data_IF_221387149234
#
_entry.id   IF_221387149234
#
_cell.length_a   1.000
_cell.length_b   1.000
_cell.length_c   1.000
_cell.angle_alpha   90.00
_cell.angle_beta   90.00
_cell.angle_gamma   90.00
#
_symmetry.space_group_name_H-M   'P 1'
#
loop_
_entity.id
_entity.type
_entity.pdbx_description
1 polymer ?
#
# COMPACT_ATOMS: atom_id res chain seq x y z
N UNK A 1 -2.07 -18.76 -10.48
CA UNK A 1 -3.39 -17.80 -10.63
C UNK A 1 -4.44 -17.00 -9.65
N UNK A 2 -5.40 -18.13 -9.24
CA UNK A 2 -6.16 -18.53 -8.58
C UNK A 2 -5.59 -17.89 -7.21
N UNK A 3 -4.58 -17.97 -6.60
CA UNK A 3 -4.03 -17.64 -5.11
C UNK A 3 -3.76 -15.76 -5.52
N UNK A 4 -3.25 -15.37 -6.54
CA UNK A 4 -3.29 -13.67 -6.43
C UNK A 4 -4.32 -12.88 -6.75
N UNK A 5 -5.57 -13.64 -7.48
CA UNK A 5 -6.88 -13.07 -7.38
C UNK A 5 -7.86 -12.64 -6.14
N UNK A 6 -7.19 -14.13 -5.06
CA UNK A 6 -7.64 -14.15 -3.79
C UNK A 6 -7.33 -13.57 -2.85
N UNK A 7 -5.84 -12.87 -3.26
CA UNK A 7 -4.94 -12.15 -2.06
C UNK A 7 -5.61 -10.77 -2.58
N UNK A 8 -5.73 -10.16 -3.88
CA UNK A 8 -6.30 -8.91 -4.35
C UNK A 8 -7.55 -8.76 -3.54
N UNK A 9 -8.35 -9.73 -3.66
CA UNK A 9 -9.58 -9.58 -3.24
C UNK A 9 -9.58 -9.11 -1.87
N UNK A 10 -8.60 -10.06 -0.93
CA UNK A 10 -8.29 -9.63 0.65
C UNK A 10 -8.03 -8.14 1.01
N UNK A 11 -7.13 -7.63 0.29
CA UNK A 11 -7.01 -6.16 -0.07
C UNK A 11 -8.08 -5.04 -0.19
N UNK A 12 -8.91 -5.83 -1.43
CA UNK A 12 -9.96 -4.69 -1.43
C UNK A 12 -10.93 -5.31 0.00
N UNK A 13 -11.56 -6.33 -0.13
CA UNK A 13 -12.04 -6.53 1.88
C UNK A 13 -12.01 -5.86 2.71
N UNK A 14 -10.51 -5.73 3.15
CA UNK A 14 -10.01 -5.15 3.72
C UNK A 14 -9.98 -3.52 4.15
N UNK A 15 -9.52 -3.36 2.87
CA UNK A 15 -10.27 -1.41 2.68
C UNK A 15 -11.02 -1.25 3.14
N UNK A 16 -12.79 -2.28 2.44
CA UNK A 16 -14.10 -2.16 3.02
C UNK A 16 -14.07 -1.92 4.32
N UNK A 17 -13.42 -3.16 5.06
CA UNK A 17 -13.79 -2.83 6.32
C UNK A 17 -13.17 -1.71 7.61
N UNK A 18 -12.11 -1.71 7.03
CA UNK A 18 -11.57 -0.43 7.66
C UNK A 18 -11.88 1.22 7.05
N UNK A 19 -12.57 1.41 6.36
CA UNK A 19 -13.46 2.58 5.84
C UNK A 19 -13.90 3.61 6.39
N UNK A 20 -15.13 3.18 7.79
CA UNK A 20 -15.25 4.10 8.55
C UNK A 20 -14.02 4.50 9.23
N UNK A 21 -13.05 3.95 9.40
CA UNK A 21 -11.28 4.80 10.38
C UNK A 21 -10.81 5.87 8.57
N UNK A 22 -10.98 6.47 8.67
CA UNK A 22 -10.34 7.94 7.88
C UNK A 22 -8.68 7.29 8.01
N UNK A 23 -7.87 7.16 6.48
CA UNK A 23 -6.69 6.83 6.58
C UNK A 23 -5.91 5.16 7.77
N UNK A 24 -6.86 4.56 8.11
CA UNK A 24 -6.45 4.00 9.11
C UNK A 24 -6.34 2.41 8.00
N UNK A 25 -5.92 1.73 7.78
CA UNK A 25 -6.56 0.47 6.94
C UNK A 25 -5.25 -0.27 7.00
N UNK A 26 -5.09 -1.85 7.00
CA UNK A 26 -4.10 -2.56 6.71
C UNK A 26 -3.65 -3.13 5.34
N UNK A 27 -4.16 -1.87 4.12
CA UNK A 27 -3.88 -1.92 2.55
C UNK A 27 -2.47 -2.10 2.46
N UNK A 28 -1.54 -1.56 2.84
CA UNK A 28 0.11 -1.16 3.01
C UNK A 28 0.87 -2.14 3.35
N UNK A 29 0.52 -2.19 4.80
CA UNK A 29 0.90 -3.69 5.31
C UNK A 29 0.76 -4.56 4.75
N UNK A 30 0.12 -5.01 4.07
CA UNK A 30 -0.45 -6.80 3.59
C UNK A 30 0.42 -6.53 1.99
N UNK A 31 0.08 -5.20 1.05
CA UNK A 31 1.11 -5.01 -0.10
C UNK A 31 2.66 -5.57 0.04
N UNK A 32 3.08 -4.74 1.45
CA UNK A 32 4.34 -5.34 1.55
C UNK A 32 4.25 -6.37 2.02
N UNK A 33 3.88 -6.99 3.11
CA UNK A 33 3.97 -8.73 3.18
C UNK A 33 3.79 -9.55 1.85
N UNK A 34 2.52 -9.27 1.16
CA UNK A 34 2.85 -10.03 -0.39
C UNK A 34 4.29 -9.70 -1.12
N UNK A 35 4.94 -8.62 -1.05
CA UNK A 35 6.12 -7.87 -1.49
C UNK A 35 7.10 -8.59 -1.19
N UNK A 36 7.28 -9.55 0.09
CA UNK A 36 8.49 -9.68 0.75
C UNK A 36 8.42 -11.40 0.63
N UNK A 37 7.08 -11.38 0.69
CA UNK A 37 6.79 -12.91 0.20
C UNK A 37 6.81 -13.87 -1.43
N UNK A 38 6.13 -12.83 -1.99
CA UNK A 38 5.94 -13.44 -3.79
C UNK A 38 7.03 -12.27 -4.51
N UNK A 39 7.88 -11.37 -4.20
CA UNK A 39 8.58 -10.74 -4.77
C UNK A 39 7.54 -9.61 -5.77
N UNK A 40 8.49 -10.15 -6.75
CA UNK A 40 7.66 -9.02 -8.37
C UNK A 40 6.52 -9.61 -8.54
N UNK A 41 6.02 -10.86 -8.31
CA UNK A 41 4.69 -11.66 -7.92
C UNK A 41 3.48 -10.78 -7.57
N UNK A 42 3.71 -9.94 -6.53
CA UNK A 42 2.76 -9.46 -5.76
C UNK A 42 2.17 -8.18 -6.94
N UNK A 43 2.61 -7.65 -7.56
CA UNK A 43 2.39 -7.01 -8.50
C UNK A 43 0.54 -7.28 -9.31
N UNK A 44 0.23 -8.70 -9.19
CA UNK A 44 -0.53 -8.96 -9.57
C UNK A 44 -1.96 -9.05 -8.96
N UNK A 45 -1.62 -9.64 -7.09
CA UNK A 45 -2.78 -9.47 -6.00
C UNK A 45 -2.72 -7.27 -6.03
N UNK A 46 -2.21 -6.58 -6.51
CA UNK A 46 -1.97 -5.06 -6.11
C UNK A 46 -2.98 -4.86 -7.18
N UNK A 47 -2.63 -5.27 -8.46
CA UNK A 47 -3.55 -5.13 -9.84
C UNK A 47 -5.10 -5.46 -10.02
N UNK A 48 -5.50 -6.77 -9.32
CA UNK A 48 -6.56 -7.12 -8.71
C UNK A 48 -7.30 -6.13 -7.72
N UNK A 49 -6.54 -5.73 -6.71
CA UNK A 49 -7.15 -4.63 -5.97
C UNK A 49 -7.28 -3.74 -6.48
N UNK A 50 -6.75 -2.92 -7.56
CA UNK A 50 -6.51 -1.63 -8.11
C UNK A 50 -8.28 -1.52 -9.11
N UNK A 51 -7.90 -2.85 -9.97
CA UNK A 51 -9.00 -3.39 -10.63
C UNK A 51 -10.18 -3.48 -10.00
N UNK A 52 -10.52 -4.15 -9.04
CA UNK A 52 -12.01 -4.21 -8.29
C UNK A 52 -12.47 -2.92 -7.47
N UNK A 53 -11.13 -2.20 -7.04
CA UNK A 53 -11.55 -0.63 -6.49
C UNK A 53 -12.35 -0.20 -7.63
N UNK A 54 -12.20 0.14 -8.80
CA UNK A 54 -12.13 0.70 -9.71
C UNK A 54 -13.99 0.30 -10.16
N UNK A 55 -13.56 -0.54 -10.05
CA UNK A 55 -15.26 -2.21 -10.29
C UNK A 55 -16.39 -1.07 -9.71
N UNK A 56 -15.86 -1.55 -8.08
CA UNK A 56 -16.78 -0.96 -6.87
C UNK A 56 -17.36 0.52 -6.86
N UNK A 57 -16.31 1.43 -6.79
CA UNK A 57 -16.49 2.79 -7.05
C UNK A 57 -16.41 3.69 -8.32
N UNK A 58 -16.65 2.96 -9.18
CA UNK A 58 -16.36 3.63 -10.42
C UNK A 58 -14.80 4.15 -10.40
N UNK A 59 -14.67 4.00 -12.14
CA UNK A 59 -13.40 4.19 -12.77
C UNK A 59 -13.59 5.80 -13.10
N UNK A 60 -13.33 6.54 -11.60
CA UNK A 60 -13.76 7.81 -12.01
C UNK A 60 -11.93 8.71 -11.51
N UNK A 61 -11.93 10.11 -11.35
CA UNK A 61 -10.79 11.05 -11.35
C UNK A 61 -9.83 10.49 -9.93
N UNK A 62 -10.30 10.22 -9.15
CA UNK A 62 -9.71 9.78 -7.90
C UNK A 62 -8.88 7.83 -7.77
N UNK A 63 -9.48 7.61 -9.04
CA UNK A 63 -8.72 5.87 -9.18
C UNK A 63 -7.41 6.14 -9.88
N UNK A 64 -7.49 7.05 -10.70
CA UNK A 64 -6.29 7.24 -11.59
C UNK A 64 -4.64 7.41 -11.45
N UNK A 65 -4.56 7.81 -9.96
CA UNK A 65 -3.53 7.86 -9.05
C UNK A 65 -3.20 6.83 -8.67
N UNK A 66 -4.39 6.12 -8.36
CA UNK A 66 -4.11 4.49 -7.61
C UNK A 66 -3.13 3.85 -8.51
N UNK A 67 -3.97 3.78 -10.12
CA UNK A 67 -2.60 3.19 -11.16
C UNK A 67 -1.32 3.21 -11.19
N UNK A 68 -1.07 4.03 -10.11
CA UNK A 68 0.81 3.88 -10.16
C UNK A 68 0.95 4.63 -8.43
N UNK A 69 0.32 4.77 -7.50
CA UNK A 69 1.02 4.53 -5.92
C UNK A 69 0.76 3.08 -5.66
N UNK A 70 0.47 2.40 -5.50
CA UNK A 70 0.24 0.88 -5.09
C UNK A 70 1.74 0.00 -5.99
N UNK A 71 1.88 0.71 -7.14
CA UNK A 71 2.89 0.16 -7.82
C UNK A 71 3.82 0.35 -7.35
N UNK A 72 4.08 1.65 -7.19
CA UNK A 72 5.39 2.70 -6.54
C UNK A 72 5.94 1.67 -4.99
N UNK A 73 4.61 1.36 -4.34
CA UNK A 73 5.01 1.33 -3.10
C UNK A 73 5.19 -0.47 -3.41
N UNK A 74 5.13 -1.04 -4.33
CA UNK A 74 5.54 -2.59 -4.50
C UNK A 74 6.90 -2.06 -4.95
N UNK A 75 7.54 -1.06 -5.87
CA UNK A 75 8.49 -0.98 -5.93
C UNK A 75 9.49 -0.59 -4.81
N UNK A 76 9.27 0.01 -4.29
CA UNK A 76 9.84 0.46 -2.57
C UNK A 76 10.59 -0.43 -1.88
N UNK A 77 9.40 -0.96 -1.67
CA UNK A 77 9.41 -2.44 -0.92
C UNK A 77 10.12 -4.05 -1.69
N UNK A 78 10.69 -3.49 -2.83
CA UNK A 78 11.54 -4.41 -3.85
C UNK A 78 12.56 -3.89 -3.72
N UNK A 79 12.84 -2.99 -3.09
CA UNK A 79 14.31 -2.47 -2.95
C UNK A 79 15.19 -2.50 -1.51
N UNK A 80 14.11 -3.44 -0.78
CA UNK A 80 14.51 -4.11 0.77
C UNK A 80 15.07 -5.26 0.70
N UNK A 81 16.36 -5.66 0.71
CA UNK A 81 17.08 -7.03 1.00
C UNK A 81 16.37 -7.64 0.72
N UNK A 82 16.79 -9.05 0.53
CA UNK A 82 15.79 -10.54 1.19
C UNK A 82 16.97 -11.22 2.14
N UNK A 83 17.91 -10.60 2.59
CA UNK A 83 18.71 -11.46 3.27
C UNK A 83 19.33 -10.19 4.42
N UNK A 84 18.27 -9.69 5.12
CA UNK A 84 18.34 -8.64 6.32
C UNK A 84 17.95 -9.63 7.43
N UNK A 85 18.83 -9.01 8.51
CA UNK A 85 18.37 -10.24 9.62
C UNK A 85 16.68 -10.15 10.25
N UNK A 86 15.82 -10.68 11.21
CA UNK A 86 14.63 -10.97 11.49
C UNK A 86 14.69 -9.91 12.73
N UNK A 87 15.46 -9.04 12.99
CA UNK A 87 15.78 -7.82 13.98
C UNK A 87 15.48 -6.89 13.30
N UNK A 88 16.28 -6.84 12.33
CA UNK A 88 16.58 -5.76 11.41
C UNK A 88 14.97 -5.59 10.06
N UNK A 89 14.40 -6.70 10.07
CA UNK A 89 13.32 -6.72 9.39
C UNK A 89 12.23 -5.96 10.33
N UNK A 90 12.01 -6.53 11.22
CA UNK A 90 11.08 -5.90 12.76
C UNK A 90 11.14 -4.60 12.92
N UNK A 91 11.97 -4.00 12.77
CA UNK A 91 12.39 -1.94 12.74
C UNK A 91 11.83 -1.81 11.07
N UNK A 92 12.38 -2.65 9.85
CA UNK A 92 12.72 -1.87 8.77
C UNK A 92 11.14 -1.79 7.95
N UNK A 93 10.40 -3.20 7.81
CA UNK A 93 8.90 -3.19 7.63
C UNK A 93 8.01 -2.35 8.09
N UNK A 94 7.33 -2.06 9.59
CA UNK A 94 7.05 -1.24 10.13
C UNK A 94 7.57 0.24 9.50
N UNK A 95 8.33 0.87 9.69
CA UNK A 95 9.08 2.05 9.36
C UNK A 95 8.88 2.33 7.76
N UNK A 96 9.41 1.48 6.81
CA UNK A 96 8.78 2.26 5.76
C UNK A 96 7.13 1.94 4.85
N UNK A 97 6.87 0.91 5.86
CA UNK A 97 5.14 1.47 6.19
C UNK A 97 4.75 2.35 6.14
N UNK A 98 5.20 2.79 7.24
CA UNK A 98 5.23 4.50 7.93
C UNK A 98 4.82 5.57 6.81
N UNK A 99 6.54 5.40 6.48
CA UNK A 99 6.94 6.43 6.02
C UNK A 99 5.90 6.70 3.86
N UNK A 100 5.67 5.68 3.69
CA UNK A 100 5.00 5.47 2.63
C UNK A 100 4.00 6.25 3.11
N UNK A 101 3.07 5.86 4.08
CA UNK A 101 1.78 6.54 4.72
C UNK A 101 2.08 7.75 4.57
N UNK A 102 3.28 8.41 5.27
CA UNK A 102 3.84 9.90 5.79
C UNK A 102 3.83 10.49 3.92
N UNK A 103 4.28 10.15 3.18
CA UNK A 103 4.82 10.57 1.92
C UNK A 103 3.04 10.68 0.77
N UNK A 104 2.41 9.86 0.91
CA UNK A 104 1.43 9.54 0.36
C UNK A 104 0.68 10.77 -0.73
N UNK A 105 0.09 11.54 0.20
CA UNK A 105 0.01 12.98 -0.68
C UNK A 105 0.32 13.70 -1.27
N UNK A 106 1.79 13.42 -0.97
CA UNK A 106 3.37 13.95 -1.78
C UNK A 106 3.20 13.03 -3.03
N UNK A 107 2.97 11.99 -3.30
CA UNK A 107 2.80 11.31 -4.36
C UNK A 107 1.70 11.14 -4.91
N UNK A 108 0.50 11.39 -4.32
CA UNK A 108 -1.21 11.94 -4.97
C UNK A 108 -0.87 13.05 -5.96
N UNK A 109 -0.14 13.97 -5.15
CA UNK A 109 -0.54 15.34 -5.79
C UNK A 109 -0.19 15.76 -6.84
N UNK A 110 0.79 15.18 -7.70
CA UNK A 110 0.90 15.49 -8.91
C UNK A 110 0.14 14.75 -9.82
N UNK A 111 -0.27 13.79 -9.23
CA UNK A 111 -1.64 13.26 -10.72
C UNK A 111 -2.39 13.87 -10.34
N UNK A 112 -3.20 14.63 -8.85
CA UNK A 112 -4.36 15.55 -8.49
C UNK A 112 -3.97 17.04 -9.66
N UNK A 113 -2.92 17.46 -9.28
CA UNK A 113 -2.50 18.70 -9.85
C UNK A 113 -2.62 18.95 -11.18
N UNK A 114 -2.11 17.52 -12.06
CA UNK A 114 -2.60 17.12 -13.67
C UNK A 114 -4.07 17.18 -14.22
N UNK A 115 -4.80 16.23 -13.21
CA UNK A 115 -6.41 16.16 -13.83
C UNK A 115 -7.07 17.23 -13.07
N UNK A 116 -6.91 18.12 -12.32
CA UNK A 116 -7.64 19.69 -12.26
C UNK A 116 -7.07 20.47 -12.05
N UNK A 117 -5.94 20.66 -13.54
CA UNK A 117 -5.24 21.79 -13.46
C UNK A 117 -4.44 22.77 -12.86
N UNK A 118 -4.37 21.80 -11.23
CA UNK A 118 -3.48 23.28 -10.35
C UNK A 118 -2.28 23.23 -10.96
N UNK A 119 -1.91 24.33 -10.92
CA UNK A 119 -0.44 25.02 -10.52
C UNK A 119 0.15 24.60 -9.40
N UNK A 120 1.58 25.10 -9.68
CA UNK A 120 2.75 24.62 -8.04
C UNK A 120 2.25 25.06 -7.30
N UNK A 121 1.62 26.43 -7.04
CA UNK A 121 1.33 27.20 -5.75
C UNK A 121 0.28 26.10 -4.67
N UNK A 122 -0.75 25.67 -6.25
CA UNK A 122 -1.90 25.09 -5.54
C UNK A 122 -1.68 23.77 -5.05
N UNK A 123 -0.95 23.27 -5.99
CA UNK A 123 -0.28 22.13 -5.67
C UNK A 123 0.33 21.67 -4.34
N UNK A 124 0.73 22.80 -3.39
CA UNK A 124 2.05 22.66 -2.71
C UNK A 124 0.66 22.46 -1.52
N UNK A 125 -0.05 23.73 -1.79
CA UNK A 125 -1.23 24.41 -0.64
C UNK A 125 -1.75 22.48 -0.61
N UNK A 126 -2.27 21.98 -1.62
CA UNK A 126 -3.02 20.77 -1.58
C UNK A 126 -2.07 19.88 -0.04
N UNK A 127 -0.96 19.53 -0.81
CA UNK A 127 -0.38 19.23 0.17
C UNK A 127 0.02 19.36 1.61
N UNK A 128 0.11 20.69 1.93
CA UNK A 128 -0.10 21.53 3.17
C UNK A 128 -1.42 20.75 3.87
N UNK A 129 -2.10 21.30 3.34
CA UNK A 129 -3.56 20.40 3.95
C UNK A 129 -3.93 19.03 4.28
N UNK A 130 -3.56 18.26 3.34
CA UNK A 130 -3.04 16.88 3.55
C UNK A 130 -2.31 16.15 4.94
N UNK A 131 -1.30 16.93 5.29
CA UNK A 131 -0.61 16.88 6.05
C UNK A 131 -1.55 15.76 7.53
N UNK A 132 -1.69 16.66 7.99
CA UNK A 132 -2.42 15.49 9.09
C UNK A 132 -2.99 14.30 8.83
N UNK A 133 -3.50 14.21 7.22
CA UNK A 133 -4.16 13.37 7.37
C UNK A 133 -2.96 11.94 6.62
N UNK A 134 -2.01 12.46 6.32
CA UNK A 134 -1.01 11.64 6.14
C UNK A 134 -0.43 11.33 7.05
N UNK A 135 -0.18 12.32 8.40
CA UNK A 135 0.28 12.01 9.75
C UNK A 135 -0.63 11.00 10.37
N UNK A 136 -1.42 10.42 10.15
CA UNK A 136 -2.40 9.66 10.44
C UNK A 136 -2.53 8.21 9.85
N UNK A 137 -2.53 8.19 8.46
CA UNK A 137 -1.97 7.53 7.76
C UNK A 137 -1.01 6.50 8.20
N UNK A 138 0.31 7.86 7.99
CA UNK A 138 1.99 6.72 8.78
C UNK A 138 1.65 6.18 10.28
N UNK A 139 0.57 6.68 11.32
CA UNK A 139 0.79 6.40 12.59
C UNK A 139 -0.20 4.76 12.35
N UNK A 140 -0.87 4.82 11.33
CA UNK A 140 -2.38 3.63 11.22
C UNK A 140 -0.91 2.49 10.30
N UNK A 141 -0.34 3.01 9.34
CA UNK A 141 0.94 2.11 8.90
C UNK A 141 2.06 1.24 9.91
N UNK A 142 2.45 2.45 10.83
CA UNK A 142 3.40 1.90 11.63
C UNK A 142 2.68 0.43 12.58
N UNK A 143 1.34 0.69 12.63
CA UNK A 143 0.82 -0.22 13.54
C UNK A 143 0.82 -1.55 12.45
N UNK A 144 -0.14 -1.46 11.59
CA UNK A 144 -0.19 -2.73 11.02
C UNK A 144 1.10 -3.14 10.42
N UNK A 145 2.01 -2.31 10.30
CA UNK A 145 3.47 -2.65 9.54
C UNK A 145 4.20 -3.19 10.60
N UNK A 146 4.04 -3.48 11.74
CA UNK A 146 4.56 -4.90 12.83
C UNK A 146 3.94 -6.26 12.64
N UNK A 147 2.48 -6.08 12.00
CA UNK A 147 2.36 -7.63 11.32
C UNK A 147 2.94 -8.15 10.17
N UNK A 148 3.68 -7.11 9.62
CA UNK A 148 4.72 -7.96 8.30
C UNK A 148 5.33 -8.97 7.91
N UNK A 149 5.73 -8.81 9.40
CA UNK A 149 6.78 -9.44 9.55
C UNK A 149 6.44 -11.22 10.05
N UNK A 150 5.66 -11.38 11.27
CA UNK A 150 4.98 -12.85 11.50
C UNK A 150 3.96 -12.94 10.56
N UNK A 151 2.82 -11.89 9.56
CA UNK A 151 2.16 -12.50 8.46
C UNK A 151 3.33 -13.15 7.40
N UNK A 152 4.27 -12.77 7.05
CA UNK A 152 5.26 -12.96 6.07
C UNK A 152 5.84 -14.22 6.26
N UNK A 153 6.28 -14.64 7.35
CA UNK A 153 6.80 -16.31 8.28
C UNK A 153 5.46 -16.89 7.99
N UNK A 154 4.25 -16.53 8.33
CA UNK A 154 3.06 -17.31 7.96
C UNK A 154 2.79 -17.66 6.80
N UNK A 155 2.87 -16.65 5.70
CA UNK A 155 2.31 -16.45 4.55
C UNK A 155 3.91 -17.74 3.46
N UNK A 156 4.87 -17.38 3.68
CA UNK A 156 5.80 -18.20 3.21
C UNK A 156 5.66 -20.14 3.74
N UNK A 157 5.44 -20.34 4.92
CA UNK A 157 4.85 -21.81 5.36
C UNK A 157 4.11 -22.13 5.24
N UNK A 158 2.78 -21.04 4.87
CA UNK A 158 1.71 -21.89 4.20
C UNK A 158 1.69 -21.81 2.69
N UNK A 159 2.56 -21.24 1.64
CA UNK A 159 2.93 -20.98 0.62
C UNK A 159 3.54 -22.65 0.16
N UNK A 160 4.70 -22.58 0.81
CA UNK A 160 5.63 -23.86 0.94
C UNK A 160 4.27 -24.92 0.63
N UNK A 161 3.76 -25.12 1.45
CA UNK A 161 2.72 -26.37 1.77
C UNK A 161 1.32 -26.65 0.46
N UNK A 162 1.77 -25.47 -0.57
CA UNK A 162 0.80 -25.84 -1.86
C UNK A 162 1.51 -25.68 -3.06
N UNK A 163 2.86 -25.89 -3.04
CA UNK A 163 4.06 -25.97 -4.14
C UNK A 163 4.07 -27.00 -4.45
#
# INVERSE_FOLDING_TARGET
>A
MALFAMLGAVLFVLKIVFEPLPNIHPVCALIMTYTVVFRRRAFIPVGVFVLVSGVFYGFDIWWLPQLYLWFIYVLLTLTVPKNISKKADAIVYPVLCALFGLIYGILYAPGQALLFGYDFTKMIRWIEAGLPFDALHAAGNFGFGLLILPLSELMKKLYAKIK
#
